data_IF_323266101252
#
_entry.id   IF_323266101252
#
_cell.length_a   1.000
_cell.length_b   1.000
_cell.length_c   1.000
_cell.angle_alpha   90.00
_cell.angle_beta   90.00
_cell.angle_gamma   90.00
#
_symmetry.space_group_name_H-M   'P 1'
#
loop_
_entity.id
_entity.type
_entity.pdbx_description
1 polymer ?
#
# COMPACT_ATOMS: atom_id res chain seq x y z
N UNK A 1 21.73 -72.61 -16.19
CA UNK A 1 22.49 -72.03 -17.52
C UNK A 1 22.16 -70.83 -18.12
N UNK A 2 22.31 -69.40 -18.12
CA UNK A 2 21.59 -68.86 -18.58
C UNK A 2 22.09 -68.69 -19.86
N UNK A 3 21.76 -68.16 -21.24
CA UNK A 3 22.20 -67.47 -22.02
C UNK A 3 22.73 -66.06 -22.03
N UNK A 4 24.65 -65.71 -22.46
CA UNK A 4 24.86 -64.46 -22.85
C UNK A 4 24.13 -63.75 -24.25
N UNK A 5 23.62 -62.75 -24.08
CA UNK A 5 23.16 -61.50 -24.75
C UNK A 5 24.42 -60.83 -25.16
N UNK A 6 24.96 -60.93 -26.29
CA UNK A 6 26.19 -59.75 -27.30
C UNK A 6 25.58 -58.81 -27.19
N UNK A 7 26.05 -57.91 -26.97
CA UNK A 7 26.23 -55.99 -27.51
C UNK A 7 25.87 -56.03 -28.93
N UNK A 8 25.24 -55.27 -29.46
CA UNK A 8 25.64 -54.28 -31.22
C UNK A 8 24.75 -53.25 -30.94
N UNK A 9 25.48 -52.00 -31.02
CA UNK A 9 25.35 -50.63 -31.02
C UNK A 9 23.76 -50.67 -32.08
N UNK A 10 22.54 -49.60 -31.48
CA UNK A 10 22.78 -48.28 -32.38
C UNK A 10 22.47 -47.01 -31.88
N UNK A 11 23.64 -46.18 -32.27
CA UNK A 11 23.49 -44.82 -31.81
C UNK A 11 22.38 -44.21 -32.71
N UNK A 12 21.38 -44.13 -32.09
CA UNK A 12 20.56 -42.73 -32.78
C UNK A 12 21.03 -41.73 -32.31
N UNK A 13 21.74 -40.71 -32.89
CA UNK A 13 21.63 -39.60 -32.47
C UNK A 13 19.90 -38.31 -33.08
N UNK A 14 20.09 -38.54 -31.59
CA UNK A 14 18.10 -37.40 -32.18
C UNK A 14 19.31 -36.11 -31.63
N UNK A 15 19.44 -35.00 -32.39
CA UNK A 15 19.74 -33.87 -32.41
C UNK A 15 18.38 -33.17 -31.92
N UNK A 16 18.59 -32.65 -30.58
CA UNK A 16 17.80 -31.84 -29.95
C UNK A 16 18.19 -30.95 -30.79
N UNK A 17 17.78 -30.07 -31.63
CA UNK A 17 17.20 -28.40 -31.89
C UNK A 17 17.11 -27.68 -30.34
N UNK A 18 17.70 -27.27 -29.43
CA UNK A 18 17.78 -26.58 -28.55
C UNK A 18 17.25 -25.08 -29.27
N UNK A 19 15.79 -24.77 -29.61
CA UNK A 19 15.43 -23.66 -29.72
C UNK A 19 15.42 -22.74 -28.49
N UNK A 20 16.34 -22.24 -27.93
CA UNK A 20 16.13 -20.90 -27.13
C UNK A 20 15.38 -20.39 -26.98
N UNK A 21 14.51 -20.16 -26.49
CA UNK A 21 13.25 -19.03 -26.59
C UNK A 21 14.55 -18.16 -25.37
N UNK A 22 15.34 -17.42 -26.14
CA UNK A 22 15.43 -16.15 -25.55
C UNK A 22 14.28 -15.34 -25.94
N UNK A 23 13.00 -15.33 -24.67
CA UNK A 23 11.92 -14.66 -24.48
C UNK A 23 13.13 -12.86 -24.25
N UNK A 24 13.12 -12.31 -25.29
CA UNK A 24 13.24 -11.32 -24.97
C UNK A 24 12.29 -10.56 -24.31
N UNK A 25 11.99 -9.88 -23.07
CA UNK A 25 11.20 -9.29 -22.53
C UNK A 25 11.24 -8.13 -23.48
N UNK A 26 10.28 -7.57 -24.59
CA UNK A 26 10.26 -6.72 -24.81
C UNK A 26 9.70 -5.72 -23.57
N UNK A 27 10.10 -4.71 -23.27
CA UNK A 27 9.70 -3.69 -22.56
C UNK A 27 8.17 -3.42 -23.15
N UNK A 28 6.96 -3.45 -22.08
CA UNK A 28 5.95 -3.36 -23.04
C UNK A 28 6.39 -1.97 -22.92
N UNK A 29 5.63 -0.79 -24.10
CA UNK A 29 5.54 0.67 -24.65
C UNK A 29 5.09 0.91 -23.54
N UNK A 30 5.55 1.92 -23.11
CA UNK A 30 5.35 2.42 -22.21
C UNK A 30 3.97 2.97 -22.00
N UNK A 31 3.09 3.25 -21.32
CA UNK A 31 2.06 3.86 -21.45
C UNK A 31 1.85 5.64 -21.91
N UNK A 32 1.72 5.98 -23.17
CA UNK A 32 1.88 7.18 -23.24
C UNK A 32 1.29 8.56 -22.26
N UNK A 33 0.40 8.04 -21.80
CA UNK A 33 -0.70 8.62 -20.87
C UNK A 33 -0.08 9.02 -19.32
N UNK A 34 0.90 8.07 -19.08
CA UNK A 34 1.71 8.15 -17.51
C UNK A 34 1.99 10.02 -16.86
N UNK A 35 2.96 10.42 -18.23
CA UNK A 35 3.48 11.58 -17.64
C UNK A 35 2.36 12.37 -17.57
N UNK A 36 1.65 12.63 -17.79
CA UNK A 36 -0.05 13.53 -17.53
C UNK A 36 -0.64 12.87 -16.47
N UNK A 37 -0.55 11.67 -16.51
CA UNK A 37 -1.85 11.00 -15.14
C UNK A 37 -1.45 11.77 -13.79
N UNK A 38 -2.27 12.30 -12.95
CA UNK A 38 -2.10 12.06 -11.60
C UNK A 38 -1.76 10.84 -10.81
N UNK A 39 -0.92 10.33 -10.84
CA UNK A 39 -0.09 8.93 -10.05
C UNK A 39 -0.17 9.54 -8.46
N UNK A 40 -1.18 8.75 -7.72
CA UNK A 40 -0.56 8.49 -6.11
C UNK A 40 -0.47 7.03 -5.67
N UNK A 41 0.12 7.01 -4.70
CA UNK A 41 0.69 5.73 -3.73
C UNK A 41 -0.30 6.34 -2.74
N UNK A 42 -1.52 5.62 -2.21
CA UNK A 42 -2.35 5.89 -0.95
C UNK A 42 -1.48 4.80 0.44
N UNK A 43 -0.60 4.39 0.32
CA UNK A 43 0.15 3.61 1.19
C UNK A 43 1.27 3.14 0.64
N UNK A 44 2.57 4.02 1.00
CA UNK A 44 3.89 4.02 0.37
C UNK A 44 5.23 4.67 1.48
N UNK A 45 6.12 4.43 1.23
CA UNK A 45 7.57 4.87 1.96
C UNK A 45 8.19 5.25 0.63
N UNK A 46 9.05 6.47 1.22
CA UNK A 46 10.24 6.88 0.75
C UNK A 46 11.41 6.77 1.79
N UNK A 47 12.55 6.73 0.56
CA UNK A 47 14.09 6.24 1.14
C UNK A 47 14.25 4.99 0.92
N UNK A 48 15.45 4.61 1.48
CA UNK A 48 16.71 3.69 1.63
C UNK A 48 15.52 2.20 1.91
N UNK A 49 15.12 1.97 2.57
CA UNK A 49 14.98 1.07 3.67
C UNK A 49 13.46 1.35 4.28
N UNK A 50 12.68 0.00 4.20
CA UNK A 50 11.28 0.04 4.99
C UNK A 50 11.06 -0.73 6.30
N UNK A 51 12.07 -0.84 6.63
CA UNK A 51 12.53 -1.69 8.46
C UNK A 51 13.02 -0.55 9.11
N UNK A 52 13.66 0.22 8.95
CA UNK A 52 14.19 0.91 10.22
C UNK A 52 13.45 2.26 10.24
N UNK A 53 13.55 3.18 11.90
CA UNK A 53 13.21 4.55 11.34
C UNK A 53 13.70 5.29 10.53
N UNK A 54 12.94 6.05 9.56
CA UNK A 54 13.17 7.14 8.89
C UNK A 54 14.45 7.61 9.28
N UNK A 55 15.42 7.43 7.83
CA UNK A 55 17.15 8.14 7.73
C UNK A 55 16.17 8.95 6.75
N UNK A 56 18.09 10.02 6.97
CA UNK A 56 17.76 11.04 6.01
C UNK A 56 17.63 10.77 4.17
N UNK A 57 17.24 10.89 3.48
CA UNK A 57 16.78 10.82 2.29
C UNK A 57 17.81 10.97 1.22
N UNK A 58 18.73 9.87 0.77
CA UNK A 58 20.22 9.92 0.06
C UNK A 58 19.43 10.34 -1.42
N UNK A 59 20.73 10.59 -2.74
CA UNK A 59 20.48 11.50 -3.64
C UNK A 59 19.83 10.59 -4.19
N UNK A 60 19.75 9.21 -3.73
CA UNK A 60 19.43 7.78 -5.26
C UNK A 60 18.08 7.83 -4.53
N UNK A 61 17.41 7.70 -3.31
CA UNK A 61 16.00 8.00 -2.92
C UNK A 61 15.59 9.66 -3.80
N UNK A 62 15.80 9.95 -3.44
CA UNK A 62 15.26 11.97 -4.35
C UNK A 62 15.18 11.10 -5.34
N UNK A 63 16.52 10.65 -6.65
CA UNK A 63 16.57 10.22 -7.99
C UNK A 63 14.97 9.06 -8.61
N UNK A 64 15.15 7.75 -7.39
CA UNK A 64 13.65 7.23 -7.18
C UNK A 64 12.37 8.09 -7.22
N UNK A 65 11.84 8.73 -6.43
CA UNK A 65 11.09 9.62 -6.37
C UNK A 65 10.70 10.38 -7.45
N UNK A 66 11.56 11.32 -8.01
CA UNK A 66 11.55 11.78 -9.56
C UNK A 66 11.35 10.69 -10.54
N UNK A 67 11.83 9.60 -10.38
CA UNK A 67 11.38 8.87 -11.69
C UNK A 67 10.26 8.25 -11.81
N UNK A 68 9.63 8.01 -10.38
CA UNK A 68 8.51 7.17 -9.65
C UNK A 68 7.50 8.30 -10.78
N UNK A 69 7.59 9.40 -10.74
CA UNK A 69 6.55 10.39 -11.02
C UNK A 69 5.32 10.41 -10.38
N UNK A 70 5.23 10.74 -9.03
CA UNK A 70 3.81 10.52 -8.28
C UNK A 70 3.59 12.12 -7.89
N UNK A 71 2.29 12.12 -8.49
CA UNK A 71 1.92 13.23 -7.84
C UNK A 71 1.63 13.39 -6.15
N UNK A 72 1.46 11.97 -5.53
CA UNK A 72 1.39 11.73 -4.17
C UNK A 72 1.36 10.44 -3.79
N UNK A 73 2.10 10.80 -2.20
CA UNK A 73 2.67 8.97 -2.02
C UNK A 73 1.70 9.48 -0.35
N UNK A 74 0.96 8.52 0.17
CA UNK A 74 0.64 8.74 1.79
C UNK A 74 1.62 7.80 2.92
N UNK A 75 2.37 7.98 3.32
CA UNK A 75 3.78 7.87 4.24
C UNK A 75 3.32 7.79 5.35
N UNK A 76 3.53 6.59 5.89
CA UNK A 76 3.15 6.19 7.85
C UNK A 76 4.28 6.59 8.48
N UNK A 77 3.54 7.63 8.74
CA UNK A 77 4.02 8.27 10.73
C UNK A 77 4.03 7.92 11.93
N UNK A 78 4.61 7.58 12.45
CA UNK A 78 4.39 6.93 14.12
C UNK A 78 4.47 5.55 14.40
N UNK A 79 4.14 4.84 15.94
CA UNK A 79 4.53 3.13 15.55
C UNK A 79 3.30 2.89 15.35
N UNK A 80 2.95 1.49 15.37
CA UNK A 80 1.98 0.25 15.33
C UNK A 80 2.23 -0.52 16.28
N UNK A 81 0.98 -1.03 16.77
CA UNK A 81 0.96 -2.22 17.74
C UNK A 81 1.44 -1.83 19.10
N UNK A 82 2.06 -2.41 19.81
CA UNK A 82 1.73 -2.57 21.39
C UNK A 82 2.39 -1.05 21.92
N UNK A 83 3.06 0.12 21.33
CA UNK A 83 3.96 1.03 21.65
C UNK A 83 3.06 2.36 22.78
N UNK A 84 3.49 2.29 24.24
CA UNK A 84 2.38 2.85 25.13
C UNK A 84 2.11 4.51 24.37
N UNK A 85 1.01 4.73 24.47
CA UNK A 85 0.55 5.81 23.76
C UNK A 85 0.79 7.22 24.10
N UNK A 86 1.60 7.83 25.03
CA UNK A 86 2.73 9.03 25.02
C UNK A 86 3.66 8.66 24.43
N UNK A 87 4.55 7.64 24.02
CA UNK A 87 5.63 7.36 23.62
C UNK A 87 5.45 7.52 21.94
N UNK A 88 4.14 6.53 21.67
CA UNK A 88 3.99 6.79 20.67
C UNK A 88 3.25 8.35 19.75
N UNK A 89 2.61 8.76 20.56
CA UNK A 89 2.22 10.28 20.36
C UNK A 89 4.06 11.12 20.20
N UNK A 90 4.52 11.12 21.35
CA UNK A 90 5.99 11.56 20.58
C UNK A 90 6.97 11.32 19.80
N UNK A 91 6.64 9.95 19.39
CA UNK A 91 7.83 9.45 18.55
C UNK A 91 6.78 10.16 16.95
N UNK A 92 5.43 9.88 16.47
CA UNK A 92 4.20 10.50 15.51
C UNK A 92 5.21 11.88 15.42
N UNK A 93 5.18 13.22 16.32
CA UNK A 93 5.35 14.15 16.42
C UNK A 93 6.57 13.93 15.64
N UNK A 94 7.95 13.51 16.53
CA UNK A 94 8.95 13.57 15.74
C UNK A 94 9.34 12.85 14.27
N UNK A 95 8.70 11.80 13.93
CA UNK A 95 8.83 11.67 12.93
C UNK A 95 8.45 12.62 11.67
N UNK A 96 7.03 13.58 12.09
CA UNK A 96 6.58 14.43 10.87
C UNK A 96 7.54 15.53 10.97
N UNK A 97 7.90 16.11 12.08
CA UNK A 97 9.57 16.95 12.07
C UNK A 97 10.41 16.62 11.11
N UNK A 98 10.89 15.09 11.20
CA UNK A 98 11.95 14.66 10.53
C UNK A 98 11.51 14.74 8.88
N UNK A 99 10.00 14.21 8.64
CA UNK A 99 9.48 14.66 7.15
C UNK A 99 9.40 16.14 6.51
N UNK A 100 8.89 16.74 7.63
CA UNK A 100 9.24 18.65 7.04
C UNK A 100 10.74 18.70 7.19
N UNK A 101 11.54 18.55 7.89
CA UNK A 101 13.13 19.05 7.38
C UNK A 101 13.64 17.89 6.31
N UNK A 102 12.87 17.16 5.77
CA UNK A 102 13.54 16.63 4.55
C UNK A 102 12.49 17.45 3.47
N UNK A 103 11.46 17.59 3.11
CA UNK A 103 10.98 18.34 2.53
C UNK A 103 11.86 19.44 2.19
N UNK A 104 11.84 20.11 2.97
CA UNK A 104 12.81 21.48 3.06
C UNK A 104 14.18 21.31 2.53
N UNK A 105 15.21 20.63 2.55
CA UNK A 105 15.78 20.29 2.21
C UNK A 105 15.81 19.73 0.85
N UNK A 106 14.97 19.17 -0.22
CA UNK A 106 14.23 18.80 -1.01
C UNK A 106 13.47 19.47 -1.74
N UNK A 107 13.27 20.45 -1.52
CA UNK A 107 12.05 21.49 -1.85
C UNK A 107 11.92 21.56 -3.45
N UNK A 108 12.97 20.77 -4.24
CA UNK A 108 13.05 21.18 -5.59
C UNK A 108 12.43 19.75 -6.16
N UNK A 109 12.59 18.49 -5.20
CA UNK A 109 11.44 17.07 -5.82
C UNK A 109 10.52 16.76 -4.59
N UNK A 110 9.95 17.37 -3.42
CA UNK A 110 9.12 17.11 -2.63
C UNK A 110 8.31 18.37 -2.69
N UNK A 111 6.97 17.90 -1.58
CA UNK A 111 6.03 18.76 -1.56
C UNK A 111 5.19 18.24 -0.31
N UNK A 112 4.85 19.30 0.95
CA UNK A 112 3.75 19.05 1.57
C UNK A 112 2.37 19.06 1.06
N UNK A 113 1.80 17.95 1.96
CA UNK A 113 0.10 17.85 1.48
C UNK A 113 -0.58 18.04 2.29
N UNK A 114 -1.21 18.95 2.42
CA UNK A 114 -2.18 19.34 3.24
C UNK A 114 -3.75 19.46 2.57
N UNK A 115 -3.94 19.59 1.50
CA UNK A 115 -5.10 19.99 0.75
C UNK A 115 -5.08 18.87 -0.79
N UNK A 116 -6.20 18.31 -1.26
CA UNK A 116 -6.06 18.04 -2.88
C UNK A 116 -5.61 18.99 -3.56
N UNK A 117 -5.51 20.15 -3.48
CA UNK A 117 -5.06 21.39 -4.52
C UNK A 117 -3.47 20.94 -4.53
N UNK A 118 -2.65 21.02 -3.48
CA UNK A 118 -1.11 20.65 -2.78
C UNK A 118 -1.01 19.85 -3.96
N UNK A 119 -1.86 18.29 -4.13
CA UNK A 119 -1.48 17.56 -4.90
C UNK A 119 -1.12 17.68 -5.92
N UNK A 120 -2.30 18.91 -6.66
CA UNK A 120 -2.27 19.52 -7.60
C UNK A 120 -0.72 20.10 -8.46
N UNK A 121 -0.64 20.79 -7.41
CA UNK A 121 0.18 22.29 -7.14
C UNK A 121 1.61 20.85 -7.41
N UNK A 122 1.60 19.73 -6.62
CA UNK A 122 3.08 19.30 -6.54
C UNK A 122 3.34 18.54 -7.84
N UNK A 123 2.15 17.74 -9.00
CA UNK A 123 2.01 16.99 -10.14
C UNK A 123 2.35 18.53 -10.77
N UNK A 124 2.01 19.70 -11.03
CA UNK A 124 2.52 20.84 -11.95
C UNK A 124 3.78 21.10 -12.08
N UNK A 125 4.21 20.86 -10.59
CA UNK A 125 6.13 21.38 -10.82
C UNK A 125 6.64 20.24 -10.52
N UNK A 126 6.13 18.93 -11.18
CA UNK A 126 6.84 17.91 -10.99
C UNK A 126 7.93 17.15 -9.60
N UNK A 127 7.14 17.69 -8.55
CA UNK A 127 7.23 17.13 -7.27
C UNK A 127 6.69 15.97 -7.09
N UNK A 128 6.71 15.13 -6.05
CA UNK A 128 6.27 14.59 -5.22
C UNK A 128 5.65 15.23 -3.87
N UNK A 129 4.38 14.62 -3.72
CA UNK A 129 3.68 14.91 -2.66
C UNK A 129 3.55 13.99 -1.51
N UNK A 130 4.05 14.72 -0.21
CA UNK A 130 4.00 13.89 1.10
C UNK A 130 2.61 13.87 1.56
N UNK A 131 2.47 13.00 1.92
CA UNK A 131 0.91 12.86 2.67
C UNK A 131 0.60 12.53 4.05
N UNK A 132 0.94 13.05 5.53
CA UNK A 132 1.13 11.95 6.81
C UNK A 132 0.05 11.11 6.82
N UNK A 133 0.10 9.90 7.18
CA UNK A 133 -0.65 8.93 7.10
C UNK A 133 -0.61 8.39 8.75
N UNK A 134 -1.55 7.32 9.53
CA UNK A 134 -1.00 6.85 10.64
C UNK A 134 -1.51 5.50 10.12
N UNK A 135 -1.12 4.23 10.17
CA UNK A 135 -1.90 3.25 10.01
C UNK A 135 -2.07 2.25 11.61
N UNK A 136 -2.36 3.16 12.36
CA UNK A 136 -2.64 2.32 14.23
C UNK A 136 -3.01 4.11 15.08
N UNK A 137 -4.24 3.92 15.52
CA UNK A 137 -4.84 5.15 16.54
C UNK A 137 -3.89 4.97 17.71
N UNK A 138 -3.09 3.88 18.10
CA UNK A 138 -1.78 3.81 19.35
C UNK A 138 -1.54 5.16 19.96
N UNK A 139 -1.01 6.37 19.38
CA UNK A 139 -1.09 7.45 19.80
C UNK A 139 -2.11 8.72 20.08
N UNK A 140 -3.20 8.65 19.40
CA UNK A 140 -4.55 9.17 20.31
C UNK A 140 -5.81 8.37 20.76
N UNK A 141 -5.90 7.23 20.62
CA UNK A 141 -6.97 6.16 21.21
C UNK A 141 -7.69 6.31 22.97
N UNK A 142 -6.26 6.84 23.82
CA UNK A 142 -6.71 6.93 25.06
C UNK A 142 -7.13 8.70 24.89
N UNK A 143 -6.66 9.36 24.31
CA UNK A 143 -7.03 10.90 23.96
C UNK A 143 -7.21 11.40 22.59
N UNK A 144 -8.66 11.48 22.56
CA UNK A 144 -9.39 12.03 20.70
C UNK A 144 -8.86 13.35 20.97
N UNK A 145 -8.40 14.31 21.76
CA UNK A 145 -8.23 15.37 21.90
C UNK A 145 -6.53 15.85 20.91
N UNK A 146 -6.02 14.73 20.73
CA UNK A 146 -4.79 14.68 20.15
C UNK A 146 -4.65 14.96 18.68
N UNK A 147 -5.88 14.70 18.14
CA UNK A 147 -6.42 14.21 16.89
C UNK A 147 -6.61 15.61 16.39
N UNK A 148 -6.78 16.70 17.10
CA UNK A 148 -7.01 18.40 16.38
C UNK A 148 -5.03 18.62 16.28
N UNK A 149 -4.09 18.06 17.27
CA UNK A 149 -3.09 18.58 17.10
C UNK A 149 -2.07 17.52 16.11
N UNK A 150 -2.71 16.56 15.86
CA UNK A 150 -2.45 15.68 14.70
C UNK A 150 -3.04 16.03 13.15
N UNK A 151 -4.14 16.95 13.01
CA UNK A 151 -4.42 17.58 12.27
C UNK A 151 -3.69 18.94 11.66
N UNK A 152 -3.85 19.56 12.95
CA UNK A 152 -2.25 20.70 12.53
C UNK A 152 -1.23 20.45 12.33
N UNK A 153 -0.34 19.38 12.18
CA UNK A 153 0.93 18.71 11.95
C UNK A 153 0.88 18.34 10.70
N UNK A 154 -0.46 18.32 9.87
CA UNK A 154 -1.11 17.87 8.70
C UNK A 154 -0.91 16.31 8.18
N UNK A 155 -2.05 16.08 9.44
CA UNK A 155 -2.14 14.28 8.86
C UNK A 155 -3.01 14.41 8.24
N UNK A 156 -3.44 13.63 7.29
CA UNK A 156 -5.12 13.28 6.47
C UNK A 156 -5.36 12.19 6.14
N UNK A 157 -4.59 11.06 6.61
CA UNK A 157 -5.56 9.39 6.88
C UNK A 157 -4.64 9.37 8.00
N UNK A 158 -6.02 8.91 8.47
CA UNK A 158 -5.71 7.82 10.07
C UNK A 158 -6.66 6.30 9.73
N UNK A 159 -6.30 5.60 10.18
CA UNK A 159 -6.36 3.91 10.62
C UNK A 159 -6.98 3.95 11.58
N UNK A 160 -7.59 2.94 11.97
CA UNK A 160 -8.62 3.32 13.30
C UNK A 160 -7.71 2.19 14.02
N UNK A 161 -7.04 0.77 13.34
CA UNK A 161 -6.84 -0.24 14.14
C UNK A 161 -5.70 -0.81 13.46
N UNK A 162 -4.54 -1.06 13.87
CA UNK A 162 -3.16 -2.15 12.98
C UNK A 162 -4.49 -3.90 13.56
N UNK A 163 -3.26 -4.60 12.87
CA UNK A 163 -3.75 -5.84 12.61
C UNK A 163 -4.65 -6.55 14.38
N UNK A 164 -3.48 -6.02 15.60
CA UNK A 164 -4.81 -6.42 16.80
C UNK A 164 -5.49 -5.69 17.04
N UNK A 165 -5.80 -5.79 18.60
CA UNK A 165 -7.25 -4.65 18.90
C UNK A 165 -6.54 -3.55 19.98
N UNK A 166 -7.18 -2.58 19.84
CA UNK A 166 -7.06 -1.53 20.57
C UNK A 166 -8.30 -0.74 21.23
N UNK A 167 -8.36 0.57 21.90
CA UNK A 167 -9.11 1.11 22.74
C UNK A 167 -10.23 1.28 21.35
N UNK A 168 -10.02 1.43 20.09
CA UNK A 168 -11.47 1.94 19.14
C UNK A 168 -12.10 0.81 18.65
N UNK A 169 -10.93 -0.19 18.73
CA UNK A 169 -12.05 -1.88 17.83
C UNK A 169 -10.72 -2.69 17.43
N UNK A 170 -11.77 -3.73 16.79
CA UNK A 170 -11.01 -5.07 16.33
C UNK A 170 -9.79 -4.78 14.87
N UNK A 171 -8.61 -4.99 15.02
CA UNK A 171 -8.24 -5.46 14.02
C UNK A 171 -8.20 -6.21 13.25
N UNK A 172 -7.97 -6.75 11.82
CA UNK A 172 -7.78 -8.06 10.70
C UNK A 172 -7.69 -9.13 11.68
N UNK A 173 -6.53 -9.37 12.61
CA UNK A 173 -6.60 -10.42 13.32
C UNK A 173 -6.78 -10.73 14.42
N UNK A 174 -7.68 -10.19 15.49
CA UNK A 174 -8.23 -10.07 16.22
C UNK A 174 -9.74 -11.10 16.12
N UNK A 175 -8.98 -12.47 16.90
CA UNK A 175 -10.65 -13.43 16.81
C UNK A 175 -12.38 -12.89 17.06
N UNK A 176 -12.13 -12.25 18.20
CA UNK A 176 -13.25 -11.41 18.54
C UNK A 176 -14.15 -10.76 17.58
N UNK A 177 -13.57 -10.50 16.71
CA UNK A 177 -14.42 -8.96 15.66
C UNK A 177 -15.47 -8.90 16.15
N UNK A 178 -14.92 -8.13 17.59
CA UNK A 178 -16.69 -7.76 18.06
C UNK A 178 -16.92 -6.16 17.59
N UNK A 179 -16.10 -5.46 16.94
CA UNK A 179 -16.30 -4.36 15.68
C UNK A 179 -16.17 -3.13 16.75
N UNK A 180 -16.42 -1.91 16.33
CA UNK A 180 -15.67 -0.43 17.04
C UNK A 180 -16.60 -0.36 18.49
N UNK A 181 -15.45 0.10 19.28
CA UNK A 181 -15.93 1.01 20.85
C UNK A 181 -16.57 1.75 20.84
N UNK A 182 -17.29 2.59 21.86
CA UNK A 182 -18.12 3.48 21.78
C UNK A 182 -16.69 4.57 21.62
N UNK A 183 -15.44 4.29 21.88
CA UNK A 183 -14.67 5.18 21.61
C UNK A 183 -13.78 5.49 20.15
N UNK A 184 -14.39 4.23 19.29
CA UNK A 184 -14.42 4.33 18.24
C UNK A 184 -14.79 4.96 17.41
N UNK A 185 -16.20 4.81 17.63
CA UNK A 185 -17.53 5.82 17.07
C UNK A 185 -17.34 7.48 17.20
N UNK A 186 -16.60 7.25 18.22
CA UNK A 186 -16.33 9.17 18.89
C UNK A 186 -15.18 9.51 17.79
N UNK A 187 -14.27 8.58 17.76
CA UNK A 187 -13.02 8.80 17.08
C UNK A 187 -13.64 8.67 15.30
N UNK A 188 -14.21 8.22 14.87
CA UNK A 188 -14.94 8.45 13.28
C UNK A 188 -15.57 9.50 13.37
N UNK A 189 -16.47 9.82 14.25
CA UNK A 189 -17.33 11.14 14.30
C UNK A 189 -16.07 12.60 14.38
N UNK A 190 -14.79 12.26 15.33
CA UNK A 190 -14.09 13.31 15.35
C UNK A 190 -13.22 13.83 14.18
N UNK A 191 -12.68 12.44 13.08
CA UNK A 191 -12.29 12.33 11.80
C UNK A 191 -12.56 13.12 10.87
N UNK A 192 -14.12 12.59 10.96
CA UNK A 192 -15.06 13.05 9.95
C UNK A 192 -15.36 15.09 10.32
N UNK A 193 -15.22 15.44 11.25
CA UNK A 193 -15.47 16.71 11.91
C UNK A 193 -13.81 17.64 11.42
N UNK A 194 -12.75 17.08 11.74
CA UNK A 194 -11.72 17.49 11.19
C UNK A 194 -11.32 17.46 9.72
N UNK A 195 -12.20 16.53 8.88
CA UNK A 195 -11.62 16.27 6.96
C UNK A 195 -10.60 15.23 7.06
N UNK A 196 -10.43 14.48 8.49
CA UNK A 196 -9.12 13.58 8.23
C UNK A 196 -9.91 11.95 7.46
N UNK A 197 -9.39 11.56 6.38
CA UNK A 197 -9.70 10.60 5.97
C UNK A 197 -9.89 8.88 6.73
N UNK A 198 -10.96 8.02 7.30
CA UNK A 198 -10.68 7.43 7.82
C UNK A 198 -10.57 6.24 7.07
N UNK A 199 -9.16 5.37 7.40
CA UNK A 199 -8.78 4.02 6.78
C UNK A 199 -8.84 3.25 7.51
N UNK A 200 -9.40 1.97 6.64
CA UNK A 200 -10.17 0.54 7.26
C UNK A 200 -9.07 -0.45 7.02
N UNK A 201 -7.69 0.06 6.52
CA UNK A 201 -7.12 -1.48 5.63
C UNK A 201 -6.71 -2.45 6.34
N UNK A 202 -6.46 -2.18 8.26
CA UNK A 202 -6.06 -3.12 8.71
C UNK A 202 -7.08 -3.73 10.06
N UNK A 203 -8.45 -2.57 9.85
CA UNK A 203 -9.58 -3.29 10.89
C UNK A 203 -10.38 -4.45 10.55
N UNK A 204 -10.54 -5.21 11.35
CA UNK A 204 -11.36 -6.20 11.49
C UNK A 204 -12.93 -5.70 10.54
N UNK A 205 -13.65 -7.36 9.86
CA UNK A 205 -14.92 -7.27 9.40
C UNK A 205 -16.00 -6.23 9.87
N UNK A 206 -15.78 -6.54 11.56
CA UNK A 206 -17.17 -5.48 12.29
C UNK A 206 -16.96 -4.16 12.42
N UNK A 207 -15.75 -3.92 12.78
CA UNK A 207 -14.96 -2.71 12.63
C UNK A 207 -14.87 -1.98 11.68
N UNK A 208 -14.31 -2.58 9.99
CA UNK A 208 -14.96 -2.05 8.94
C UNK A 208 -16.28 -1.66 8.74
N UNK A 209 -17.68 -2.47 8.73
CA UNK A 209 -18.87 -2.44 8.93
C UNK A 209 -19.64 -1.36 9.65
N UNK A 210 -19.16 -1.40 10.97
CA UNK A 210 -19.77 -0.02 11.95
C UNK A 210 -18.66 0.93 11.33
N UNK A 211 -17.67 1.22 11.13
CA UNK A 211 -17.06 2.72 10.57
C UNK A 211 -17.94 3.01 9.42
N UNK A 212 -17.98 2.38 8.32
CA UNK A 212 -18.47 2.41 7.37
C UNK A 212 -20.32 3.21 7.70
N UNK A 213 -21.06 2.68 8.47
CA UNK A 213 -21.70 2.61 8.99
C UNK A 213 -22.16 4.37 9.76
N UNK A 214 -20.97 4.63 10.33
CA UNK A 214 -20.71 5.53 11.07
C UNK A 214 -20.47 6.70 10.84
N UNK A 215 -19.44 6.67 9.61
CA UNK A 215 -19.00 7.52 8.91
C UNK A 215 -20.03 8.49 8.03
N UNK A 216 -20.06 9.69 8.52
CA UNK A 216 -20.28 10.85 7.24
C UNK A 216 -20.04 11.30 6.00
N UNK A 217 -18.67 10.60 5.44
CA UNK A 217 -17.62 11.01 4.73
C UNK A 217 -17.78 9.92 4.18
N UNK A 218 -17.21 9.55 2.84
CA UNK A 218 -16.55 8.67 2.95
C UNK A 218 -15.01 7.60 3.13
N UNK A 219 -15.01 6.99 3.08
CA UNK A 219 -13.69 6.43 4.22
C UNK A 219 -13.18 5.35 2.66
N UNK A 220 -11.57 4.75 3.21
CA UNK A 220 -11.26 3.99 2.37
C UNK A 220 -10.42 2.41 3.03
N UNK A 221 -10.09 1.82 2.35
CA UNK A 221 -8.97 0.32 1.78
C UNK A 221 -7.87 1.48 1.12
N UNK A 222 -6.83 1.90 2.33
CA UNK A 222 -6.02 2.71 1.39
C UNK A 222 -4.91 1.61 0.69
N UNK A 223 -4.74 0.44 1.47
CA UNK A 223 -3.94 -0.73 0.95
C UNK A 223 -4.59 -1.98 1.55
N UNK A 224 -5.08 -2.98 0.35
CA UNK A 224 -5.57 -4.04 0.38
C UNK A 224 -5.75 -4.93 -0.92
N UNK A 225 -6.34 -6.28 -0.92
CA UNK A 225 -6.50 -7.35 -1.51
C UNK A 225 -8.18 -7.97 -1.63
N UNK A 226 -8.25 -8.36 -2.65
CA UNK A 226 -9.39 -9.20 -2.35
C UNK A 226 -9.60 -10.68 -2.16
N UNK A 227 -10.45 -11.08 -1.18
CA UNK A 227 -10.69 -12.10 -0.29
C UNK A 227 -10.97 -13.65 -1.21
N UNK A 228 -11.61 -12.93 -2.16
CA UNK A 228 -12.66 -14.09 -3.40
C UNK A 228 -11.52 -14.29 -4.15
N UNK A 229 -10.08 -13.91 -4.32
CA UNK A 229 -9.09 -14.53 -4.65
C UNK A 229 -7.92 -15.28 -3.96
N UNK A 230 -7.40 -14.85 -2.75
CA UNK A 230 -6.74 -15.26 -2.22
C UNK A 230 -7.15 -14.86 -0.92
N UNK A 231 -7.83 -15.91 -0.13
CA UNK A 231 -8.92 -15.79 1.43
C UNK A 231 -7.70 -15.42 2.42
N UNK A 232 -7.57 -14.30 2.80
CA UNK A 232 -6.41 -13.40 3.73
C UNK A 232 -6.73 -12.39 5.00
N UNK A 233 -7.40 -12.78 5.98
CA UNK A 233 -7.15 -11.90 7.15
C UNK A 233 -7.29 -9.82 6.78
N UNK A 234 -6.03 -10.10 5.68
CA UNK A 234 -5.68 -8.13 5.56
C UNK A 234 -6.80 -8.03 3.93
N UNK A 235 -7.18 -8.93 2.96
CA UNK A 235 -7.77 -8.96 2.03
C UNK A 235 -9.36 -8.66 2.43
N UNK A 236 -9.94 -7.91 1.55
CA UNK A 236 -11.42 -7.22 1.67
C UNK A 236 -12.12 -8.27 0.64
N UNK A 237 -13.43 -9.04 1.92
CA UNK A 237 -14.65 -9.88 0.95
C UNK A 237 -15.16 -8.55 0.20
N UNK A 238 -15.97 -9.45 -1.08
CA UNK A 238 -16.80 -8.26 -2.08
C UNK A 238 -17.76 -7.65 -1.56
N UNK A 239 -18.05 -8.02 -0.09
CA UNK A 239 -19.31 -7.33 0.19
C UNK A 239 -19.24 -6.22 1.03
N UNK A 240 -17.70 -6.06 1.79
CA UNK A 240 -16.89 -5.02 2.21
C UNK A 240 -16.47 -3.99 1.35
N UNK A 241 -16.14 -4.97 -0.15
CA UNK A 241 -15.35 -3.44 -1.05
C UNK A 241 -16.86 -2.70 -1.66
N UNK A 242 -17.59 -3.40 -2.21
CA UNK A 242 -19.17 -3.03 -2.42
C UNK A 242 -19.60 -1.93 -1.05
N UNK A 243 -20.03 -1.91 -0.25
CA UNK A 243 -19.66 -1.36 1.20
C UNK A 243 -18.87 0.40 1.08
N UNK A 244 -18.09 0.44 0.91
CA UNK A 244 -17.03 1.03 0.59
C UNK A 244 -16.74 1.46 -0.45
N UNK A 245 -17.77 0.91 -1.48
CA UNK A 245 -17.96 1.81 -3.02
C UNK A 245 -19.28 2.53 -2.85
N UNK A 246 -20.13 2.13 -2.01
CA UNK A 246 -21.32 2.51 -2.27
C UNK A 246 -21.43 3.62 -1.26
N UNK A 247 -20.64 3.75 -0.39
CA UNK A 247 -20.11 5.05 0.84
C UNK A 247 -19.40 5.87 -0.12
N UNK A 248 -18.99 5.80 -1.62
CA UNK A 248 -18.48 6.71 -2.16
C UNK A 248 -16.40 6.70 -1.87
N UNK A 249 -16.42 5.56 -1.02
CA UNK A 249 -14.90 5.28 -0.64
C UNK A 249 -14.74 4.87 -1.98
N UNK A 250 -13.04 4.12 -1.54
CA UNK A 250 -12.10 4.28 -2.88
C UNK A 250 -11.06 2.75 -1.74
N UNK A 251 -10.86 1.52 -2.27
CA UNK A 251 -9.67 0.14 -2.46
C UNK A 251 -8.90 0.72 -3.39
N UNK A 252 -7.43 0.60 -2.13
CA UNK A 252 -6.35 0.79 -3.18
C UNK A 252 -5.75 -0.68 -3.15
N UNK A 253 -5.41 -1.74 -4.23
CA UNK A 253 -4.49 -2.85 -4.65
C UNK A 253 -3.07 -2.34 -3.70
N UNK A 254 -2.68 -3.59 -2.92
CA UNK A 254 -1.40 -3.48 -2.56
C UNK A 254 -0.61 -4.37 -3.33
N UNK A 255 0.76 -4.22 -3.12
CA UNK A 255 1.72 -5.30 -3.72
C UNK A 255 2.15 -6.26 -2.95
N UNK A 256 1.71 -6.89 -1.61
CA UNK A 256 1.76 -7.97 -0.61
C UNK A 256 1.92 -9.47 -1.46
N UNK A 257 2.85 -10.29 -0.14
CA UNK A 257 2.37 -11.48 -0.65
C UNK A 257 0.97 -11.85 -0.66
N UNK A 258 -0.01 -11.51 0.11
CA UNK A 258 -1.31 -11.91 0.37
C UNK A 258 -2.27 -11.77 -0.88
N UNK A 259 -1.74 -11.62 -1.80
CA UNK A 259 -2.09 -11.53 -3.40
C UNK A 259 -1.64 -12.87 -3.96
N UNK A 260 -1.05 -13.75 -3.20
CA UNK A 260 -0.67 -14.99 -3.78
C UNK A 260 -0.48 -15.97 -2.52
N UNK A 261 -1.16 -15.88 -1.70
CA UNK A 261 -1.59 -17.30 -0.71
C UNK A 261 -0.23 -17.12 0.06
N UNK A 262 0.49 -15.58 0.55
CA UNK A 262 1.70 -15.55 1.04
C UNK A 262 2.95 -16.11 0.35
N UNK A 263 2.82 -16.33 -0.92
CA UNK A 263 4.04 -16.99 -1.84
C UNK A 263 4.54 -15.24 -2.37
N UNK A 264 5.55 -14.77 -3.20
CA UNK A 264 5.85 -14.02 -3.86
C UNK A 264 5.36 -13.31 -4.92
N UNK A 265 4.65 -12.53 -4.55
CA UNK A 265 3.38 -12.05 -6.20
C UNK A 265 4.24 -11.15 -7.00
N UNK A 266 3.56 -11.11 -8.34
CA UNK A 266 4.10 -10.57 -9.72
C UNK A 266 3.35 -9.53 -10.05
N UNK A 267 2.85 -8.47 -10.86
CA UNK A 267 2.23 -7.85 -11.34
C UNK A 267 0.87 -8.64 -11.89
N UNK A 268 1.38 -9.49 -11.92
CA UNK A 268 -0.07 -10.82 -12.84
C UNK A 268 -1.29 -11.08 -11.46
N UNK A 269 -0.92 -10.86 -10.50
CA UNK A 269 -1.19 -10.87 -9.39
C UNK A 269 -1.64 -9.77 -9.11
N UNK A 270 -1.23 -8.91 -9.22
CA UNK A 270 -1.42 -7.52 -8.95
C UNK A 270 -2.91 -6.77 -9.92
N UNK A 271 -2.75 -7.45 -11.07
CA UNK A 271 -3.81 -7.02 -12.19
C UNK A 271 -4.52 -7.44 -11.52
N UNK A 272 -4.75 -8.68 -11.53
CA UNK A 272 -6.12 -9.86 -11.42
C UNK A 272 -6.81 -9.47 -9.98
N UNK A 273 -6.14 -8.86 -9.25
CA UNK A 273 -6.79 -8.52 -8.12
C UNK A 273 -7.67 -6.94 -8.50
N UNK A 274 -7.32 -6.00 -9.10
CA UNK A 274 -7.62 -4.84 -9.57
C UNK A 274 -8.77 -4.85 -10.87
N UNK A 275 -8.20 -6.10 -11.45
CA UNK A 275 -9.97 -6.96 -12.62
C UNK A 275 -11.08 -6.72 -12.01
N UNK A 276 -10.83 -8.14 -10.56
CA UNK A 276 -11.79 -8.01 -9.94
C UNK A 276 -12.59 -6.98 -8.79
N UNK A 277 -11.47 -6.16 -8.61
CA UNK A 277 -11.80 -5.15 -7.66
C UNK A 277 -12.81 -4.27 -8.63
N UNK A 278 -12.09 -4.09 -9.64
CA UNK A 278 -13.39 -3.02 -10.86
C UNK A 278 -15.01 -4.16 -11.12
N UNK A 279 -14.91 -4.97 -11.41
CA UNK A 279 -15.96 -6.02 -11.14
C UNK A 279 -16.95 -5.30 -9.77
N UNK A 280 -16.47 -5.65 -8.87
CA UNK A 280 -16.77 -5.86 -7.90
C UNK A 280 -17.27 -4.36 -7.50
N UNK A 281 -16.90 -3.14 -7.72
CA UNK A 281 -16.75 -2.03 -6.99
C UNK A 281 -17.32 -0.77 -7.84
N UNK A 282 -16.73 -0.87 -9.62
CA UNK A 282 -16.57 -0.41 -10.61
C UNK A 282 -15.84 0.58 -10.51
N UNK A 283 -15.14 1.22 -11.94
CA UNK A 283 -13.77 1.87 -12.01
C UNK A 283 -13.42 3.01 -11.09
N UNK A 284 -14.66 3.76 -10.85
CA UNK A 284 -14.91 5.31 -9.82
C UNK A 284 -13.93 4.43 -8.39
N UNK A 285 -13.91 3.43 -8.03
CA UNK A 285 -13.85 3.43 -6.64
C UNK A 285 -12.41 2.57 -5.96
N UNK A 286 -11.53 2.24 -7.15
CA UNK A 286 -10.67 1.14 -7.35
C UNK A 286 -9.30 2.47 -7.35
N UNK A 287 -8.10 2.30 -6.61
CA UNK A 287 -6.59 3.15 -6.51
C UNK A 287 -5.34 2.03 -6.10
N UNK A 288 -4.55 2.69 -6.17
CA UNK A 288 -3.40 1.82 -5.65
C UNK A 288 -3.21 2.17 -3.93
N UNK A 289 -2.71 1.29 -3.41
CA UNK A 289 -1.72 1.67 -2.16
C UNK A 289 -0.39 0.54 -2.14
N UNK A 290 0.70 0.82 -2.54
CA UNK A 290 1.75 -0.47 -2.98
C UNK A 290 2.21 -0.82 -1.35
N UNK A 291 2.12 -0.67 -0.80
CA UNK A 291 2.37 -0.79 1.27
C UNK A 291 3.67 -1.35 0.73
N UNK A 292 4.80 -0.69 0.19
CA UNK A 292 6.06 -0.46 -0.47
C UNK A 292 6.79 0.54 -0.50
N UNK A 293 7.91 0.47 -0.42
CA UNK A 293 8.85 1.49 -1.12
C UNK A 293 8.90 2.13 -2.31
N UNK A 294 9.42 3.56 -2.65
CA UNK A 294 9.20 3.86 -3.80
C UNK A 294 11.03 3.40 -4.56
N UNK A 295 11.71 3.11 -3.61
CA UNK A 295 13.21 2.82 -4.26
C UNK A 295 12.91 1.25 -4.12
N UNK A 296 14.13 0.36 -4.99
CA UNK A 296 13.59 -0.87 -5.46
C UNK A 296 14.69 -1.35 -4.29
N UNK A 297 14.36 -2.20 -4.40
CA UNK A 297 15.12 -3.21 -3.15
C UNK A 297 15.93 -3.91 -3.64
N UNK A 298 17.23 -3.88 -3.11
CA UNK A 298 18.13 -4.58 -3.32
C UNK A 298 18.26 -5.75 -2.83
N UNK A 299 18.34 -7.23 -3.45
CA UNK A 299 18.39 -8.33 -2.41
C UNK A 299 19.72 -8.87 -2.19
N UNK A 300 20.33 -8.03 -1.09
CA UNK A 300 21.43 -8.35 -0.71
C UNK A 300 21.74 -9.54 0.25
N UNK A 301 22.98 -10.18 0.82
CA UNK A 301 22.79 -10.52 2.57
C UNK A 301 22.36 -9.95 3.30
N UNK A 302 22.68 -8.74 3.66
CA UNK A 302 22.47 -7.92 4.44
C UNK A 302 20.84 -7.64 4.50
N UNK A 303 19.90 -6.68 3.36
CA UNK A 303 19.11 -7.13 3.22
C UNK A 303 18.11 -8.65 3.44
N UNK A 304 18.56 -9.39 3.23
CA UNK A 304 17.73 -10.77 3.42
C UNK A 304 17.96 -10.93 5.40
N UNK A 305 19.07 -10.71 6.20
CA UNK A 305 18.99 -10.66 7.13
C UNK A 305 18.72 -9.72 8.03
N UNK A 306 18.46 -8.16 7.49
CA UNK A 306 17.47 -7.45 8.34
C UNK A 306 15.96 -7.60 8.17
N UNK A 307 15.12 -8.07 6.47
CA UNK A 307 14.41 -8.35 6.37
C UNK A 307 13.74 -9.50 7.33
N UNK A 308 14.50 -10.63 7.73
CA UNK A 308 14.01 -11.71 8.50
C UNK A 308 14.22 -11.13 10.31
N UNK A 309 14.58 -10.36 10.47
CA UNK A 309 14.83 -9.73 11.84
C UNK A 309 13.41 -9.01 11.83
N UNK A 310 12.87 -8.32 10.65
CA UNK A 310 11.82 -7.52 10.90
C UNK A 310 10.78 -8.16 11.10
N UNK A 311 10.71 -9.40 10.27
CA UNK A 311 10.12 -10.19 10.75
C UNK A 311 9.68 -11.34 12.02
N UNK A 312 10.83 -11.33 12.81
CA UNK A 312 10.94 -11.63 13.90
C UNK A 312 10.47 -11.13 14.53
N UNK A 313 10.83 -9.44 14.73
CA UNK A 313 10.31 -8.30 15.63
C UNK A 313 8.73 -8.34 15.68
N UNK A 314 8.21 -8.18 14.37
CA UNK A 314 7.02 -8.37 14.20
C UNK A 314 5.68 -9.31 14.73
N UNK A 315 6.32 -10.98 14.61
CA UNK A 315 5.76 -12.28 15.44
C UNK A 315 6.08 -11.85 16.99
N UNK A 316 6.99 -11.47 17.37
CA UNK A 316 6.90 -11.11 18.77
C UNK A 316 5.95 -10.17 19.26
N UNK A 317 6.13 -9.28 18.49
CA UNK A 317 5.38 -8.49 19.36
C UNK A 317 3.41 -8.88 18.51
N UNK A 318 3.16 -9.83 18.01
CA UNK A 318 2.11 -10.35 17.80
C UNK A 318 1.39 -9.53 16.71
N UNK A 319 1.76 -8.77 15.98
CA UNK A 319 1.30 -7.69 14.78
C UNK A 319 1.80 -8.44 13.49
N UNK A 320 2.54 -9.57 13.27
CA UNK A 320 2.68 -10.28 12.20
C UNK A 320 1.43 -10.68 11.46
N UNK A 321 1.22 -10.98 10.30
CA UNK A 321 0.01 -11.50 9.31
C UNK A 321 0.27 -12.98 8.99
N UNK A 322 -0.46 -13.57 9.19
CA UNK A 322 -0.56 -14.87 8.05
C UNK A 322 0.49 -14.82 7.08
N UNK A 323 1.68 -15.63 6.97
CA UNK A 323 2.05 -15.90 5.24
C UNK A 323 3.38 -14.98 5.45
N UNK A 324 3.40 -14.16 6.69
CA UNK A 324 4.83 -13.58 6.84
C UNK A 324 5.76 -14.18 6.65
N UNK A 325 6.88 -14.65 5.73
CA UNK A 325 8.11 -15.50 6.20
C UNK A 325 9.17 -15.26 5.95
N UNK A 326 10.07 -15.62 6.20
CA UNK A 326 11.49 -14.72 6.89
C UNK A 326 12.55 -14.58 5.16
N UNK A 327 12.04 -15.62 4.35
CA UNK A 327 12.59 -15.17 3.08
C UNK A 327 11.67 -14.86 1.73
N UNK A 328 10.37 -14.22 2.45
CA UNK A 328 9.62 -13.75 1.38
C UNK A 328 9.90 -12.22 0.90
N UNK A 329 9.04 -11.38 0.34
CA UNK A 329 9.74 -10.16 -0.12
C UNK A 329 7.92 -9.51 0.12
N UNK A 330 7.50 -8.28 0.84
CA UNK A 330 6.88 -7.25 0.71
C UNK A 330 6.62 -6.21 -0.87
N UNK A 331 6.93 -7.43 -1.64
CA UNK A 331 6.60 -6.04 -3.05
C UNK A 331 6.28 -7.19 -4.33
N UNK A 332 5.58 -6.79 -5.24
CA UNK A 332 5.57 -7.58 -6.66
C UNK A 332 6.80 -7.56 -7.29
N UNK A 333 7.39 -8.88 -7.61
CA UNK A 333 9.34 -9.18 -7.81
C UNK A 333 9.41 -8.85 -9.45
N UNK A 334 8.15 -8.11 -10.12
CA UNK A 334 8.86 -7.51 -11.45
C UNK A 334 8.04 -6.27 -11.42
N UNK A 335 7.85 -6.05 -10.42
CA UNK A 335 7.40 -4.27 -10.02
C UNK A 335 8.43 -3.66 -8.99
N UNK A 336 9.17 -4.30 -8.73
CA UNK A 336 10.42 -3.93 -7.91
C UNK A 336 11.26 -2.96 -8.70
N UNK A 337 10.33 -1.61 -8.95
CA UNK A 337 11.14 -0.25 -9.78
C UNK A 337 10.80 1.31 -9.16
N UNK A 338 11.26 1.82 -9.30
CA UNK A 338 10.64 3.13 -8.91
C UNK A 338 9.41 3.49 -9.88
N UNK A 339 9.85 3.09 -10.88
CA UNK A 339 8.50 3.09 -12.07
C UNK A 339 7.26 1.97 -12.26
N UNK A 340 6.98 1.66 -10.89
CA UNK A 340 5.68 0.52 -10.85
C UNK A 340 5.13 0.74 -11.02
N UNK A 341 4.23 2.17 -11.00
CA UNK A 341 2.98 2.22 -11.38
C UNK A 341 3.39 2.38 -13.37
N UNK A 342 4.06 3.00 -13.64
CA UNK A 342 4.22 3.29 -15.33
C UNK A 342 4.56 1.40 -16.06
N UNK A 343 4.97 1.19 -15.22
CA UNK A 343 4.97 -0.40 -15.49
C UNK A 343 3.94 -0.88 -15.64
N UNK A 344 3.03 -0.91 -13.68
CA UNK A 344 1.55 -1.56 -14.16
C UNK A 344 0.70 -1.06 -15.63
N UNK A 345 0.24 0.34 -15.36
CA UNK A 345 -0.22 0.97 -16.53
C UNK A 345 -0.13 0.18 -17.64
N UNK A 346 1.55 0.13 -18.39
CA UNK A 346 1.46 -0.27 -19.65
C UNK A 346 1.10 -1.75 -19.75
N UNK A 347 1.05 -2.59 -18.65
CA UNK A 347 0.25 -3.78 -18.83
C UNK A 347 -1.09 -3.91 -18.57
N UNK A 348 -1.46 -2.88 -18.09
CA UNK A 348 -2.96 -2.67 -18.24
C UNK A 348 -3.45 -2.47 -19.23
N UNK A 349 -2.80 -1.67 -19.96
CA UNK A 349 -3.22 -0.60 -21.06
C UNK A 349 -3.12 -2.06 -22.48
N UNK A 350 -1.96 -2.66 -22.48
CA UNK A 350 -1.75 -3.90 -23.11
C UNK A 350 -2.57 -4.76 -23.17
N UNK A 351 -3.93 -5.11 -22.07
CA UNK A 351 -4.73 -5.87 -21.83
C UNK A 351 -6.13 -5.07 -22.51
N UNK A 352 -5.83 -3.76 -22.75
CA UNK A 352 -6.81 -3.39 -23.38
C UNK A 352 -7.89 -2.48 -22.54
N UNK A 353 -7.11 -2.11 -21.79
CA UNK A 353 -7.98 -1.01 -20.68
C UNK A 353 -8.17 -0.19 -20.83
N UNK A 354 -8.87 1.44 -20.89
CA UNK A 354 -9.09 2.54 -21.51
C UNK A 354 -8.01 3.17 -20.64
N UNK A 355 -7.48 4.54 -21.57
CA UNK A 355 -7.04 5.89 -20.51
C UNK A 355 -7.54 6.24 -19.83
N UNK A 356 -8.64 6.20 -19.74
CA UNK A 356 -10.10 6.98 -18.77
C UNK A 356 -9.65 6.13 -17.91
N UNK A 357 -9.94 4.91 -18.09
CA UNK A 357 -9.81 3.82 -16.40
C UNK A 357 -8.33 3.85 -15.40
N UNK A 358 -7.38 3.95 -16.73
CA UNK A 358 -5.71 3.95 -16.14
C UNK A 358 -5.82 5.02 -15.35
N UNK A 359 -6.17 6.21 -15.76
CA UNK A 359 -6.01 7.62 -15.15
C UNK A 359 -6.86 7.48 -13.41
N UNK A 360 -7.87 7.13 -13.87
CA UNK A 360 -8.65 6.75 -12.34
C UNK A 360 -8.42 5.86 -11.65
N UNK A 361 -7.50 4.61 -11.71
CA UNK A 361 -6.88 3.59 -10.89
C UNK A 361 -5.54 4.46 -11.04
N UNK A 362 -4.98 5.15 -11.11
CA UNK A 362 -3.71 5.61 -10.77
C UNK A 362 -3.74 7.11 -9.69
N UNK A 363 -5.02 7.46 -9.65
CA UNK A 363 -5.02 8.29 -8.85
C UNK A 363 -5.83 9.29 -8.60
N UNK A 364 -6.83 9.60 -10.01
CA UNK A 364 -8.33 10.45 -10.00
C UNK A 364 -9.33 10.05 -8.77
N UNK A 365 -9.27 8.49 -8.73
CA UNK A 365 -10.39 8.21 -7.98
C UNK A 365 -9.82 8.98 -6.19
N UNK A 366 -7.96 8.77 -5.87
CA UNK A 366 -8.28 9.40 -5.06
C UNK A 366 -8.10 10.38 -4.46
N UNK A 367 -7.79 11.44 -6.07
CA UNK A 367 -8.28 12.98 -5.35
C UNK A 367 -9.26 13.16 -5.18
N UNK A 368 -10.12 12.63 -6.00
CA UNK A 368 -11.75 12.99 -5.70
C UNK A 368 -12.07 12.65 -4.02
N UNK A 369 -12.03 11.29 -3.45
CA UNK A 369 -11.55 10.81 -2.54
C UNK A 369 -10.90 12.10 -1.28
N UNK A 370 -10.01 12.68 -1.93
CA UNK A 370 -9.41 13.63 -0.83
C UNK A 370 -10.40 14.95 -1.00
N UNK A 371 -11.02 15.26 -1.69
CA UNK A 371 -11.72 16.25 -2.03
C UNK A 371 -12.86 16.02 -1.27
N UNK A 372 -13.65 14.96 -1.30
CA UNK A 372 -14.93 14.87 -0.52
C UNK A 372 -14.46 14.83 0.92
N UNK A 373 -13.16 13.95 1.43
CA UNK A 373 -13.20 13.85 2.90
C UNK A 373 -12.58 15.05 3.67
N UNK A 374 -11.29 15.84 2.64
CA UNK A 374 -10.17 16.88 3.71
C UNK A 374 -10.75 18.31 3.46
N UNK A 375 -12.30 18.50 3.47
CA UNK A 375 -13.23 19.70 3.77
C UNK A 375 -13.42 19.75 5.15
N UNK A 376 -12.98 20.76 5.79
CA UNK A 376 -12.99 21.23 7.20
C UNK A 376 -14.23 21.70 7.15
#
# INVERSE_FOLDING_TARGET
MPPTVTRRSLLALSAWVGVGLSAGRAAAAEWSGYQSALAIDACGTLGDSQFEPPTPLSDAAISDARAAGLAGIAITVGPVGTTPPEAAYARTVDEVEFWESQIRRHRDALASIRSAEDILAAQRSGRTGVIYALQDAVCFEAELSRLDSLHGLGLRVIQLTYNGRNLLGDGCLEPGNAGLSRAGMAAVERLNALGILVDLSHCGRRTSADAISASKRPVAFTHTGCDALDPHPRNRTDEELRRVAQAGGVAGIYFMPYLNQGHQPSAAHVIRHIEHAWQIMGEDHVGIGTDGGVSPELITAEYRKAFAASVAKRRAAGISAPGEQDDGYTFAADLNTPRRLAVLAALLSARGHSDERLAKLLGANWLRLYRDTWRA
#
